data_IF_036677804645
#
_entry.id   IF_036677804645
#
_cell.length_a   1.000
_cell.length_b   1.000
_cell.length_c   1.000
_cell.angle_alpha   90.00
_cell.angle_beta   90.00
_cell.angle_gamma   90.00
#
_symmetry.space_group_name_H-M   'P 1'
#
loop_
_entity.id
_entity.type
_entity.pdbx_description
1 polymer ?
#
# COMPACT_ATOMS: atom_id res chain seq x y z
N UNK A 1 10.94 -34.18 9.01
CA UNK A 1 11.04 -33.31 7.91
C UNK A 1 12.83 -33.57 7.32
N UNK A 2 12.47 -34.35 6.11
CA UNK A 2 13.67 -34.81 5.47
C UNK A 2 15.00 -33.82 5.09
N UNK A 3 15.97 -33.63 5.24
CA UNK A 3 17.11 -32.60 4.68
C UNK A 3 16.68 -32.12 3.36
N UNK A 4 16.08 -32.72 2.51
CA UNK A 4 15.96 -31.94 0.97
C UNK A 4 14.49 -31.24 1.01
N UNK A 5 13.62 -31.43 2.59
CA UNK A 5 12.72 -30.47 2.93
C UNK A 5 13.37 -29.03 3.38
N UNK A 6 13.97 -29.36 4.23
CA UNK A 6 14.91 -27.82 4.58
C UNK A 6 15.60 -27.09 4.02
N UNK A 7 16.24 -27.63 2.97
CA UNK A 7 17.37 -27.22 1.71
C UNK A 7 16.12 -26.67 0.34
N UNK A 8 14.99 -26.56 0.47
CA UNK A 8 14.00 -26.62 -0.56
C UNK A 8 13.62 -24.99 0.30
N UNK A 9 13.10 -25.08 1.42
CA UNK A 9 12.60 -23.94 2.42
C UNK A 9 13.68 -22.66 2.63
N UNK A 10 15.25 -22.86 2.21
CA UNK A 10 16.16 -21.97 2.55
C UNK A 10 16.16 -21.80 1.56
N UNK A 11 16.21 -21.84 0.62
CA UNK A 11 16.63 -21.57 -0.75
C UNK A 11 15.34 -20.26 -1.24
N UNK A 12 13.85 -21.26 -0.80
CA UNK A 12 12.58 -19.71 -1.00
C UNK A 12 13.12 -18.34 -0.80
N UNK A 13 13.03 -18.71 0.41
CA UNK A 13 13.55 -17.37 1.83
C UNK A 13 14.42 -16.81 0.76
N UNK A 14 15.67 -17.29 0.41
CA UNK A 14 16.79 -16.27 -0.54
C UNK A 14 16.15 -15.77 -1.33
N UNK A 15 15.63 -16.37 -2.29
CA UNK A 15 14.55 -16.15 -3.20
C UNK A 15 13.91 -14.83 -3.14
N UNK A 16 13.17 -15.03 -2.10
CA UNK A 16 11.90 -14.08 -1.55
C UNK A 16 12.92 -12.82 -1.12
N UNK A 17 13.92 -12.70 -0.30
CA UNK A 17 15.08 -11.91 -0.19
C UNK A 17 15.58 -10.87 -1.15
N UNK A 18 15.59 -11.52 -1.74
CA UNK A 18 16.70 -11.43 -2.95
C UNK A 18 15.50 -10.44 -3.97
N UNK A 19 14.54 -10.95 -4.34
CA UNK A 19 13.74 -10.32 -5.28
C UNK A 19 12.76 -8.79 -4.49
N UNK A 20 13.00 -9.06 -3.45
CA UNK A 20 12.19 -8.29 -2.41
C UNK A 20 13.50 -6.94 -2.08
N UNK A 21 14.67 -7.17 -2.12
CA UNK A 21 15.40 -6.25 -2.35
C UNK A 21 15.87 -5.59 -3.66
N UNK A 22 15.81 -6.61 -4.79
CA UNK A 22 15.99 -5.87 -6.04
C UNK A 22 15.11 -5.16 -6.18
N UNK A 23 13.97 -4.32 -5.24
CA UNK A 23 13.15 -3.73 -5.52
C UNK A 23 13.24 -2.21 -4.52
N UNK A 24 14.07 -2.68 -4.12
CA UNK A 24 14.89 -1.25 -3.18
C UNK A 24 15.49 -0.25 -4.03
N UNK A 25 16.40 -0.74 -4.80
CA UNK A 25 17.64 0.01 -5.43
C UNK A 25 16.57 0.76 -6.94
N UNK A 26 15.92 0.42 -7.52
CA UNK A 26 14.69 1.52 -8.49
C UNK A 26 13.68 2.47 -7.67
N UNK A 27 13.18 1.75 -6.30
CA UNK A 27 12.46 2.85 -5.96
C UNK A 27 13.52 3.77 -5.14
N UNK A 28 14.71 3.47 -4.55
CA UNK A 28 15.54 4.70 -3.40
C UNK A 28 15.91 5.80 -4.39
N UNK A 29 16.48 5.31 -6.05
CA UNK A 29 16.76 6.14 -7.70
C UNK A 29 15.39 6.80 -7.55
N UNK A 30 14.05 6.17 -7.82
CA UNK A 30 12.71 6.71 -7.76
C UNK A 30 12.53 8.12 -6.87
N UNK A 31 12.74 7.98 -5.44
CA UNK A 31 12.41 8.57 -4.44
C UNK A 31 13.06 9.64 -3.79
N UNK A 32 14.55 9.74 -4.68
CA UNK A 32 15.46 10.99 -4.40
C UNK A 32 15.31 12.16 -5.42
N UNK A 33 14.83 11.51 -6.56
CA UNK A 33 14.79 12.83 -7.94
C UNK A 33 13.42 13.71 -7.63
N UNK A 34 12.17 13.32 -6.93
CA UNK A 34 11.63 14.16 -6.87
C UNK A 34 11.69 14.91 -5.15
N UNK A 35 12.45 14.82 -4.51
CA UNK A 35 12.76 15.51 -3.76
C UNK A 35 13.23 16.94 -4.51
N UNK A 36 14.75 16.72 -5.00
CA UNK A 36 15.15 17.93 -5.85
C UNK A 36 14.02 18.55 -7.09
N UNK A 37 13.42 17.95 -7.63
CA UNK A 37 12.20 18.11 -8.85
C UNK A 37 11.61 18.52 -8.58
N UNK A 38 10.52 17.93 -7.70
CA UNK A 38 9.16 17.99 -7.25
C UNK A 38 9.00 18.94 -6.26
N UNK A 39 9.33 20.43 -6.77
CA UNK A 39 9.18 21.62 -5.48
C UNK A 39 7.44 21.98 -5.67
N UNK A 40 6.89 21.72 -4.10
CA UNK A 40 5.57 22.29 -4.07
C UNK A 40 5.93 23.59 -3.91
N UNK A 41 5.64 24.70 -5.06
CA UNK A 41 5.06 25.80 -4.77
C UNK A 41 3.85 25.41 -3.88
N UNK A 42 2.88 26.67 -3.33
CA UNK A 42 1.70 26.57 -2.96
C UNK A 42 0.50 26.33 -3.99
N UNK A 43 0.83 25.72 -4.67
CA UNK A 43 -0.01 24.76 -5.90
C UNK A 43 -1.11 23.47 -5.32
N UNK A 44 -1.99 23.85 -5.06
CA UNK A 44 -3.55 23.13 -4.35
C UNK A 44 -3.32 21.62 -5.07
N UNK A 45 -2.70 21.73 -6.34
CA UNK A 45 -2.88 20.23 -7.40
C UNK A 45 -1.58 19.44 -6.89
N UNK A 46 -0.61 20.24 -6.20
CA UNK A 46 0.72 19.13 -6.11
C UNK A 46 0.81 18.26 -4.79
N UNK A 47 -0.41 18.70 -4.05
CA UNK A 47 -0.37 18.31 -2.57
C UNK A 47 0.21 16.87 -2.28
N UNK A 48 -0.72 15.82 -3.35
CA UNK A 48 -0.46 14.47 -3.36
C UNK A 48 0.77 14.20 -3.04
N UNK A 49 1.73 14.76 -4.03
CA UNK A 49 3.19 14.55 -3.93
C UNK A 49 4.26 14.83 -2.78
N UNK A 50 3.25 15.27 -1.70
CA UNK A 50 3.98 15.56 -0.39
C UNK A 50 3.48 14.12 0.49
N UNK A 51 2.50 13.21 0.35
CA UNK A 51 2.50 11.90 0.70
C UNK A 51 3.02 11.23 0.06
N UNK A 52 3.24 10.76 -1.56
CA UNK A 52 4.33 10.53 -2.09
C UNK A 52 5.77 10.06 -1.86
N UNK A 53 5.98 11.50 -1.16
CA UNK A 53 7.65 11.89 -0.85
C UNK A 53 7.43 11.10 1.07
N UNK A 54 6.62 11.23 1.85
CA UNK A 54 6.34 10.38 2.73
C UNK A 54 6.11 9.03 2.53
N UNK A 55 5.51 8.48 1.79
CA UNK A 55 5.17 7.14 1.32
C UNK A 55 6.46 6.40 1.01
N UNK A 56 7.48 6.65 0.05
CA UNK A 56 8.55 5.90 -0.26
C UNK A 56 9.71 5.54 0.80
N UNK A 57 10.07 6.55 1.74
CA UNK A 57 10.84 6.00 2.48
C UNK A 57 10.42 4.64 4.01
N UNK A 58 8.79 5.22 4.10
CA UNK A 58 7.99 4.14 5.04
C UNK A 58 7.75 2.91 3.91
N UNK A 59 7.49 2.91 2.53
CA UNK A 59 7.71 1.79 1.74
C UNK A 59 9.50 1.43 2.04
N UNK A 60 10.05 1.75 1.73
CA UNK A 60 11.98 1.71 1.55
C UNK A 60 11.93 0.40 2.92
N UNK A 61 11.91 1.41 4.15
CA UNK A 61 12.16 0.67 5.19
C UNK A 61 10.68 -0.64 5.67
N UNK A 62 9.77 -0.86 5.11
CA UNK A 62 8.72 -2.16 5.05
C UNK A 62 10.09 -2.84 4.47
N UNK A 63 10.17 -2.85 3.12
CA UNK A 63 11.35 -3.79 2.40
C UNK A 63 12.69 -3.83 3.05
N UNK A 64 13.44 -3.04 3.68
CA UNK A 64 14.64 -3.72 4.55
C UNK A 64 14.00 -4.64 5.14
N UNK A 65 12.95 -4.38 5.93
CA UNK A 65 12.88 -5.06 7.54
C UNK A 65 12.18 -6.84 6.94
N UNK A 66 11.80 -6.48 5.48
CA UNK A 66 11.05 -7.89 4.59
C UNK A 66 12.49 -8.58 4.73
N UNK A 67 12.75 -8.18 3.91
CA UNK A 67 14.73 -8.22 3.63
C UNK A 67 15.66 -9.40 4.80
N UNK A 68 15.45 -8.16 6.09
CA UNK A 68 15.73 -8.72 6.96
C UNK A 68 15.36 -9.82 7.93
N UNK A 69 13.67 -9.79 7.68
CA UNK A 69 13.07 -11.33 8.36
C UNK A 69 13.20 -12.28 7.65
N UNK A 70 13.13 -12.51 5.80
CA UNK A 70 13.77 -13.26 5.19
C UNK A 70 15.28 -14.04 5.18
N UNK A 71 16.35 -12.90 5.68
CA UNK A 71 17.72 -13.55 6.26
C UNK A 71 17.49 -14.15 7.55
N UNK A 72 16.88 -13.86 8.81
CA UNK A 72 16.91 -14.11 9.67
C UNK A 72 16.19 -15.87 9.86
N UNK A 73 14.84 -15.85 9.05
CA UNK A 73 14.56 -17.20 8.49
C UNK A 73 15.55 -17.93 7.89
N UNK A 74 15.81 -17.64 7.16
CA UNK A 74 16.88 -18.57 6.17
C UNK A 74 18.31 -19.23 7.43
N UNK A 75 18.89 -18.20 8.13
CA UNK A 75 19.84 -18.41 9.24
C UNK A 75 19.71 -19.15 10.38
N UNK A 76 18.36 -19.54 10.56
CA UNK A 76 17.69 -20.48 11.47
C UNK A 76 18.15 -21.62 11.30
N UNK A 77 18.37 -21.96 9.74
CA UNK A 77 18.44 -23.29 9.22
C UNK A 77 19.65 -24.12 9.40
N UNK A 78 20.78 -22.57 9.39
CA UNK A 78 21.50 -22.91 9.30
C UNK A 78 22.30 -22.95 10.95
N UNK A 79 21.43 -22.00 11.96
CA UNK A 79 21.70 -21.86 13.50
C UNK A 79 21.31 -23.06 14.18
N UNK A 80 22.03 -23.96 14.49
CA UNK A 80 21.60 -24.93 15.61
C UNK A 80 20.40 -25.01 16.87
N UNK A 81 19.61 -25.86 16.85
CA UNK A 81 18.99 -25.60 18.14
C UNK A 81 18.98 -25.10 19.18
N UNK A 82 20.35 -25.71 19.20
CA UNK A 82 20.81 -25.24 20.83
C UNK A 82 21.00 -23.84 21.22
N UNK A 83 20.92 -22.99 20.10
CA UNK A 83 21.37 -21.84 20.27
C UNK A 83 20.29 -21.23 21.27
N UNK A 84 21.28 -20.62 22.65
CA UNK A 84 20.05 -19.65 23.66
C UNK A 84 19.59 -18.46 23.11
N UNK A 85 19.98 -17.70 22.11
CA UNK A 85 19.31 -16.69 21.24
C UNK A 85 18.04 -17.57 20.09
N UNK A 86 17.04 -17.67 20.51
CA UNK A 86 16.01 -18.13 20.24
C UNK A 86 15.49 -17.19 18.67
N UNK A 87 16.35 -17.54 17.22
CA UNK A 87 15.71 -16.25 16.50
C UNK A 87 14.69 -16.09 15.67
N UNK A 88 13.36 -16.69 16.17
CA UNK A 88 12.06 -16.67 16.24
C UNK A 88 11.30 -15.64 17.12
N UNK A 89 12.18 -14.83 17.94
CA UNK A 89 11.42 -14.19 18.82
C UNK A 89 12.08 -12.65 18.53
N UNK A 90 13.28 -12.70 17.63
CA UNK A 90 13.74 -11.74 16.38
C UNK A 90 12.70 -11.38 15.61
N UNK A 91 12.63 -12.26 14.99
CA UNK A 91 11.92 -12.76 13.65
C UNK A 91 10.28 -11.90 14.28
N UNK A 92 9.74 -12.34 14.48
CA UNK A 92 8.87 -12.50 15.08
C UNK A 92 8.08 -10.22 14.79
N UNK A 93 8.82 -10.13 15.91
CA UNK A 93 9.13 -8.72 15.80
C UNK A 93 9.81 -7.75 14.92
N UNK A 94 10.34 -8.39 13.74
CA UNK A 94 11.19 -7.78 12.56
C UNK A 94 9.80 -8.01 11.49
N UNK A 95 8.93 -8.72 11.47
CA UNK A 95 7.84 -9.03 11.04
C UNK A 95 6.83 -8.52 11.20
N UNK A 96 6.31 -8.03 12.78
CA UNK A 96 5.18 -7.03 12.96
C UNK A 96 5.80 -5.88 12.81
N UNK A 97 7.03 -5.26 13.03
CA UNK A 97 7.50 -4.36 12.41
C UNK A 97 7.05 -3.74 10.98
N UNK A 98 7.66 -4.75 9.97
CA UNK A 98 7.25 -5.10 8.98
C UNK A 98 5.97 -4.67 8.45
N UNK A 99 4.76 -5.71 9.05
CA UNK A 99 3.41 -5.36 9.26
C UNK A 99 3.07 -3.97 9.36
N UNK A 100 3.16 -3.51 10.26
CA UNK A 100 3.25 -1.92 10.53
C UNK A 100 3.15 -0.81 9.62
N UNK A 101 4.49 -1.22 9.10
CA UNK A 101 5.12 -0.16 8.26
C UNK A 101 4.42 -0.19 6.76
N UNK A 102 4.18 -1.58 6.13
CA UNK A 102 3.36 -1.40 5.06
C UNK A 102 2.14 -1.17 5.10
N UNK A 103 1.10 -1.35 6.57
CA UNK A 103 -0.09 -1.27 6.47
C UNK A 103 0.06 0.70 6.78
N UNK A 104 0.58 1.22 6.84
CA UNK A 104 1.15 2.99 7.15
C UNK A 104 1.35 3.47 5.73
N UNK A 105 2.05 2.64 4.85
CA UNK A 105 2.35 2.48 3.40
C UNK A 105 1.03 2.76 2.71
N UNK A 106 0.45 1.85 3.20
CA UNK A 106 -1.05 1.22 1.90
C UNK A 106 -1.95 3.08 2.09
N UNK A 107 -1.94 2.74 3.63
CA UNK A 107 -3.01 4.23 4.46
C UNK A 107 -1.98 5.71 3.82
N UNK A 108 -1.11 5.81 3.72
CA UNK A 108 -0.35 6.66 2.93
C UNK A 108 -1.17 6.75 1.50
N UNK A 109 -1.08 5.67 0.90
CA UNK A 109 -1.12 5.58 -0.75
C UNK A 109 -2.25 6.47 -0.67
N UNK A 110 -3.36 5.11 -0.26
CA UNK A 110 -5.21 5.62 -0.46
C UNK A 110 -5.35 7.42 -0.20
N UNK A 111 -4.43 7.87 0.80
CA UNK A 111 -4.60 9.95 0.70
C UNK A 111 -3.42 10.44 -0.22
N UNK A 112 -2.88 9.69 -0.85
CA UNK A 112 -2.19 10.09 -1.96
C UNK A 112 -3.02 9.96 -3.72
N UNK A 113 -3.53 8.43 -3.81
CA UNK A 113 -4.48 8.54 -5.00
C UNK A 113 -5.76 10.08 -5.03
N UNK A 114 -6.29 9.77 -3.94
CA UNK A 114 -7.57 10.78 -3.33
C UNK A 114 -6.90 12.09 -3.21
N UNK A 115 -5.83 12.84 -3.20
CA UNK A 115 -5.27 14.18 -3.25
C UNK A 115 -4.90 14.41 -4.80
N UNK A 116 -4.10 12.89 -5.87
CA UNK A 116 -3.71 13.47 -6.68
C UNK A 116 -5.08 13.25 -7.87
N UNK A 117 -5.95 12.45 -7.24
CA UNK A 117 -7.44 12.70 -8.39
C UNK A 117 -8.24 14.27 -8.16
N UNK A 118 -8.14 14.99 -6.94
CA UNK A 118 -8.44 15.92 -6.67
C UNK A 118 -7.29 17.15 -7.20
N UNK A 119 -6.39 16.96 -7.28
CA UNK A 119 -4.90 17.96 -8.22
C UNK A 119 -5.85 18.07 -9.91
N UNK A 120 -6.03 16.35 -10.15
CA UNK A 120 -6.64 16.75 -11.64
C UNK A 120 -8.07 17.40 -11.57
N UNK A 121 -8.85 17.27 -10.87
CA UNK A 121 -10.43 18.15 -10.94
C UNK A 121 -9.90 19.57 -10.82
N UNK A 122 -8.87 19.63 -10.02
CA UNK A 122 -8.68 21.10 -9.95
C UNK A 122 -8.23 22.16 -11.09
N UNK A 123 -6.91 21.27 -11.83
CA UNK A 123 -6.38 21.65 -12.76
C UNK A 123 -7.54 22.34 -13.76
N UNK A 124 -8.67 21.44 -13.61
CA UNK A 124 -9.53 21.76 -15.08
C UNK A 124 -10.72 22.88 -14.36
N UNK A 125 -10.69 23.00 -13.63
CA UNK A 125 -12.11 23.79 -12.43
C UNK A 125 -11.35 25.14 -12.21
N UNK A 126 -9.88 25.15 -11.68
CA UNK A 126 -9.72 26.28 -11.15
C UNK A 126 -9.69 26.72 -9.64
N UNK A 127 -11.00 25.57 -9.60
CA UNK A 127 -11.44 26.12 -8.21
C UNK A 127 -11.35 24.79 -7.22
N UNK A 128 -12.06 24.83 -6.14
CA UNK A 128 -11.81 24.00 -5.13
C UNK A 128 -13.30 23.52 -4.77
N UNK A 129 -13.81 22.33 -5.18
CA UNK A 129 -15.13 22.31 -5.05
C UNK A 129 -14.77 21.56 -3.54
N UNK A 130 -16.19 22.03 -2.99
CA UNK A 130 -16.80 21.42 -1.36
C UNK A 130 -17.06 19.95 -1.23
N UNK A 131 -17.36 19.12 -2.43
CA UNK A 131 -17.30 17.59 -2.75
C UNK A 131 -15.28 17.16 -2.66
N UNK A 132 -14.75 17.76 -3.35
CA UNK A 132 -12.86 17.11 -3.19
C UNK A 132 -12.63 17.47 -1.56
N UNK A 133 -12.92 18.95 -0.89
CA UNK A 133 -12.55 19.04 0.30
C UNK A 133 -12.97 17.86 0.93
N UNK A 134 -14.50 17.78 1.37
CA UNK A 134 -15.06 16.95 1.81
C UNK A 134 -14.44 15.58 1.11
N UNK A 135 -13.89 14.90 0.46
CA UNK A 135 -13.38 13.46 0.09
C UNK A 135 -11.43 13.71 0.93
N UNK A 136 -10.89 14.84 0.73
CA UNK A 136 -9.73 15.07 1.10
C UNK A 136 -9.96 14.53 2.93
N UNK A 137 -10.53 15.19 3.45
CA UNK A 137 -10.93 15.14 5.07
C UNK A 137 -11.54 13.54 4.86
N UNK A 138 -11.82 13.39 4.53
CA UNK A 138 -12.09 11.94 4.68
C UNK A 138 -11.42 11.17 4.72
N UNK A 139 -10.40 11.08 3.49
CA UNK A 139 -9.65 10.52 3.12
C UNK A 139 -8.26 10.66 4.30
N UNK A 140 -8.07 11.06 4.80
CA UNK A 140 -7.27 11.64 5.66
C UNK A 140 -7.93 11.35 7.13
N UNK A 141 -8.95 11.51 7.73
CA UNK A 141 -9.33 10.92 8.74
C UNK A 141 -9.51 9.31 8.51
N UNK A 142 -9.89 9.14 7.87
CA UNK A 142 -9.63 7.40 7.35
C UNK A 142 -8.47 6.21 7.61
N UNK A 143 -7.30 7.85 6.83
CA UNK A 143 -6.01 7.10 7.03
C UNK A 143 -5.70 7.27 8.81
N UNK A 144 -5.86 8.16 9.06
CA UNK A 144 -5.39 8.25 10.64
C UNK A 144 -5.99 7.46 11.10
N UNK A 145 -7.33 6.84 11.01
CA UNK A 145 -8.50 5.65 11.99
C UNK A 145 -7.60 4.26 11.68
N UNK A 146 -7.07 4.66 10.22
CA UNK A 146 -6.53 3.00 9.83
C UNK A 146 -4.77 2.55 10.55
N UNK A 147 -4.22 3.90 10.63
CA UNK A 147 -2.76 3.95 11.26
C UNK A 147 -3.18 3.77 12.81
N UNK A 148 -4.43 3.94 13.32
CA UNK A 148 -4.46 3.93 14.33
C UNK A 148 -4.95 2.57 15.29
N UNK A 149 -5.35 1.66 14.04
CA UNK A 149 -6.26 0.22 14.27
C UNK A 149 -4.41 -0.55 13.98
N UNK A 150 -3.95 0.08 13.32
CA UNK A 150 -2.53 -0.75 12.85
C UNK A 150 -1.74 -0.65 13.93
N UNK A 151 -1.28 0.77 14.92
CA UNK A 151 -0.58 1.59 16.00
C UNK A 151 -1.11 0.69 17.01
N UNK A 152 -2.29 0.26 17.47
CA UNK A 152 -2.98 -0.73 18.57
C UNK A 152 -2.39 -2.06 18.38
N UNK A 153 -2.86 -2.50 16.96
CA UNK A 153 -2.56 -4.29 16.53
C UNK A 153 -1.00 -4.58 16.98
N UNK A 154 0.45 -3.51 16.63
CA UNK A 154 1.67 -3.43 16.85
C UNK A 154 1.73 -3.53 18.42
N UNK A 155 1.45 -2.65 19.11
CA UNK A 155 1.12 -2.61 20.34
C UNK A 155 0.97 -3.77 21.20
N UNK A 156 0.15 -4.35 20.71
CA UNK A 156 -1.03 -5.69 21.02
C UNK A 156 0.35 -6.85 20.83
N UNK A 157 0.77 -6.86 19.51
CA UNK A 157 1.94 -8.00 19.15
C UNK A 157 3.35 -7.93 20.02
N UNK A 158 3.87 -6.47 20.21
CA UNK A 158 4.72 -6.49 20.73
C UNK A 158 4.20 -6.80 22.75
N UNK A 159 3.34 -6.96 22.98
CA UNK A 159 3.31 -7.38 24.43
C UNK A 159 3.01 -8.97 24.64
N UNK A 160 2.25 -9.47 23.11
CA UNK A 160 1.81 -10.87 23.40
C UNK A 160 3.09 -11.47 23.23
N UNK A 161 4.28 -11.29 22.34
CA UNK A 161 4.97 -11.99 21.78
C UNK A 161 6.17 -12.45 23.03
N UNK A 162 6.40 -11.40 23.91
CA UNK A 162 7.54 -12.44 25.45
C UNK A 162 6.35 -12.80 25.82
N UNK A 163 5.20 -12.51 26.51
CA UNK A 163 4.55 -13.54 27.06
C UNK A 163 4.34 -14.78 26.26
N UNK A 164 4.24 -14.97 25.41
CA UNK A 164 3.75 -16.09 24.90
C UNK A 164 5.27 -17.02 24.82
N UNK A 165 6.45 -16.56 24.39
CA UNK A 165 7.68 -16.79 24.63
C UNK A 165 7.95 -17.31 25.89
N UNK A 166 8.09 -16.58 26.97
CA UNK A 166 7.61 -17.24 28.51
C UNK A 166 6.90 -18.26 28.88
N UNK A 167 5.94 -18.23 28.26
CA UNK A 167 5.07 -19.45 28.56
C UNK A 167 5.62 -20.59 27.84
N UNK A 168 6.07 -20.91 26.56
CA UNK A 168 6.41 -21.78 25.63
C UNK A 168 7.57 -22.12 26.72
N UNK A 169 8.56 -21.41 27.40
CA UNK A 169 9.84 -21.96 28.15
C UNK A 169 9.22 -22.55 29.37
N UNK A 170 8.19 -22.06 30.00
CA UNK A 170 7.71 -22.71 31.40
C UNK A 170 6.67 -23.82 31.30
N UNK A 171 6.35 -24.31 30.09
CA UNK A 171 5.48 -25.31 29.79
C UNK A 171 5.77 -26.17 30.06
N UNK A 172 7.47 -26.71 30.17
CA UNK A 172 7.62 -27.55 30.97
C UNK A 172 7.35 -27.98 32.55
N UNK A 173 7.35 -27.44 32.83
CA UNK A 173 7.26 -27.20 34.28
C UNK A 173 5.29 -27.42 35.03
N UNK A 174 5.22 -28.64 35.53
CA UNK A 174 3.86 -29.25 36.07
C UNK A 174 3.02 -28.48 36.76
N UNK A 175 3.75 -27.26 36.97
CA UNK A 175 2.49 -26.24 37.70
C UNK A 175 2.24 -25.42 37.07
N UNK A 176 2.19 -25.43 35.62
CA UNK A 176 1.59 -23.96 34.56
C UNK A 176 0.33 -23.96 34.92
N UNK A 177 -0.28 -22.74 34.93
CA UNK A 177 -1.29 -22.06 35.05
C UNK A 177 -2.50 -22.16 33.77
N UNK A 178 -2.97 -22.98 33.96
CA UNK A 178 -4.01 -22.85 32.36
C UNK A 178 -4.58 -21.35 32.60
N UNK A 179 -4.64 -20.47 32.91
CA UNK A 179 -4.73 -19.14 32.87
C UNK A 179 -4.80 -18.20 32.34
N UNK A 180 -3.06 -18.59 31.94
CA UNK A 180 -1.94 -17.75 31.49
C UNK A 180 -1.98 -18.24 30.10
N UNK A 181 -2.39 -19.42 29.52
CA UNK A 181 -2.93 -19.72 27.99
C UNK A 181 -4.46 -18.88 27.89
N UNK A 182 -5.47 -19.06 28.54
CA UNK A 182 -6.57 -17.70 27.97
C UNK A 182 -6.27 -16.74 27.95
N UNK A 183 -5.51 -15.84 29.01
CA UNK A 183 -5.13 -14.84 28.63
C UNK A 183 -4.56 -14.60 27.38
N UNK A 184 -3.48 -15.48 27.06
CA UNK A 184 -2.50 -15.32 25.83
C UNK A 184 -3.78 -15.63 24.34
N UNK A 185 -4.51 -16.62 24.55
CA UNK A 185 -5.47 -16.79 23.33
C UNK A 185 -6.29 -15.44 23.50
N UNK A 186 -7.06 -15.17 23.94
CA UNK A 186 -7.20 -14.11 24.00
C UNK A 186 -6.81 -12.39 23.15
N UNK A 187 -5.53 -12.35 23.80
CA UNK A 187 -4.91 -11.69 23.01
C UNK A 187 -4.31 -11.79 21.55
N UNK A 188 -3.72 -12.94 21.34
CA UNK A 188 -3.71 -13.11 20.22
C UNK A 188 -4.93 -13.24 19.22
N UNK A 189 -6.15 -13.49 19.63
CA UNK A 189 -7.56 -12.92 19.15
C UNK A 189 -8.28 -11.91 18.81
N UNK A 190 -7.48 -10.99 19.61
CA UNK A 190 -7.83 -9.28 19.66
C UNK A 190 -7.17 -8.83 19.08
N UNK A 191 -5.39 -9.55 18.68
CA UNK A 191 -4.67 -8.55 17.78
C UNK A 191 -5.05 -9.20 16.09
N UNK A 192 -6.01 -10.46 16.27
CA UNK A 192 -6.41 -10.98 14.68
C UNK A 192 -7.15 -10.42 14.10
N UNK A 193 -8.19 -10.11 15.27
CA UNK A 193 -9.39 -8.93 15.21
C UNK A 193 -9.36 -7.89 14.36
N UNK A 194 -8.11 -6.88 15.29
CA UNK A 194 -7.58 -5.68 14.43
C UNK A 194 -6.96 -5.87 13.26
N UNK A 195 -6.51 -6.68 12.99
CA UNK A 195 -5.76 -7.09 11.55
C UNK A 195 -6.56 -7.42 10.60
N UNK A 196 -7.84 -8.21 10.98
CA UNK A 196 -9.20 -8.49 9.61
C UNK A 196 -9.68 -7.08 9.72
N UNK A 197 -9.84 -6.21 11.00
CA UNK A 197 -10.52 -4.99 11.04
C UNK A 197 -10.11 -4.05 9.75
N UNK A 198 -8.42 -3.99 10.62
CA UNK A 198 -7.93 -2.89 9.58
C UNK A 198 -8.01 -3.39 7.78
N UNK A 199 -7.62 -4.63 7.55
CA UNK A 199 -7.88 -5.46 6.01
C UNK A 199 -9.18 -4.87 5.43
N UNK A 200 -10.02 -5.50 5.89
CA UNK A 200 -11.66 -5.15 5.51
C UNK A 200 -11.71 -3.30 5.38
N UNK A 201 -11.57 -2.62 6.42
CA UNK A 201 -11.44 -0.73 6.26
C UNK A 201 -10.78 -0.58 4.98
N UNK A 202 -9.57 -1.04 4.73
CA UNK A 202 -8.34 -0.45 3.82
C UNK A 202 -9.23 -1.16 2.85
N UNK A 203 -9.54 -2.14 2.58
CA UNK A 203 -9.67 -2.46 1.07
C UNK A 203 -11.26 -2.31 0.20
N UNK A 204 -12.23 -1.97 1.04
CA UNK A 204 -13.67 -1.50 1.30
C UNK A 204 -13.13 0.12 0.76
N UNK A 205 -12.28 1.04 1.11
CA UNK A 205 -12.11 2.12 0.95
C UNK A 205 -11.03 2.59 -0.45
N UNK A 206 -10.11 1.91 -0.74
CA UNK A 206 -9.49 1.23 -1.96
C UNK A 206 -10.24 0.91 -3.13
N UNK A 207 -11.49 0.42 -2.79
CA UNK A 207 -11.98 0.27 -4.26
C UNK A 207 -12.56 1.36 -4.32
N UNK A 208 -13.12 1.85 -3.86
CA UNK A 208 -13.68 3.54 -4.21
C UNK A 208 -12.30 4.23 -5.40
N UNK A 209 -11.27 4.06 -5.10
CA UNK A 209 -9.92 4.39 -5.33
C UNK A 209 -10.25 4.59 -7.32
N UNK A 210 -10.24 3.28 -8.22
CA UNK A 210 -10.50 2.57 -9.48
C UNK A 210 -11.74 3.64 -10.04
N UNK A 211 -12.86 3.77 -9.07
CA UNK A 211 -13.92 4.45 -9.22
C UNK A 211 -13.63 5.90 -9.42
N UNK A 212 -13.20 6.50 -8.73
CA UNK A 212 -12.79 7.76 -8.91
C UNK A 212 -12.12 8.03 -9.69
N UNK A 213 -11.27 7.66 -10.38
CA UNK A 213 -10.17 7.05 -11.45
C UNK A 213 -10.58 7.32 -12.54
N UNK A 214 -11.69 6.40 -12.81
CA UNK A 214 -12.81 6.35 -13.96
C UNK A 214 -13.29 8.01 -14.47
N UNK A 215 -13.77 8.10 -13.06
CA UNK A 215 -14.34 9.76 -13.34
C UNK A 215 -13.44 10.47 -13.55
N UNK A 216 -12.49 10.79 -12.84
CA UNK A 216 -11.96 11.12 -13.45
C UNK A 216 -10.63 11.08 -14.89
N UNK A 217 -10.33 10.33 -15.24
CA UNK A 217 -10.28 10.05 -16.47
C UNK A 217 -11.28 10.36 -17.65
N UNK A 218 -12.81 10.14 -17.34
CA UNK A 218 -13.98 10.85 -18.25
C UNK A 218 -13.91 11.85 -18.41
N UNK A 219 -13.33 12.46 -16.85
CA UNK A 219 -13.57 13.93 -17.41
C UNK A 219 -12.55 14.68 -18.09
N UNK A 220 -11.51 13.81 -18.13
CA UNK A 220 -10.03 14.49 -18.86
C UNK A 220 -10.11 13.82 -20.60
N UNK A 221 -10.91 13.25 -21.02
CA UNK A 221 -11.15 12.70 -22.15
C UNK A 221 -11.01 13.71 -23.14
N UNK A 222 -11.77 15.20 -23.38
CA UNK A 222 -11.68 15.80 -23.99
C UNK A 222 -10.37 16.64 -24.14
N UNK A 223 -9.47 16.61 -23.06
CA UNK A 223 -8.29 17.40 -22.78
C UNK A 223 -6.87 16.71 -23.51
N UNK A 224 -6.43 16.07 -24.67
CA UNK A 224 -5.62 15.70 -25.52
C UNK A 224 -4.40 15.58 -24.53
N UNK A 225 -3.80 16.87 -23.95
CA UNK A 225 -2.26 16.66 -23.08
C UNK A 225 -2.59 16.02 -22.02
N UNK A 226 -3.34 16.15 -21.27
CA UNK A 226 -3.23 15.68 -19.90
C UNK A 226 -4.16 14.17 -20.02
N UNK A 227 -4.71 13.54 -20.67
CA UNK A 227 -5.24 12.24 -21.23
C UNK A 227 -4.51 11.28 -20.69
N UNK A 228 -3.22 11.42 -21.02
CA UNK A 228 -2.03 10.03 -20.43
C UNK A 228 -1.74 10.16 -19.41
N UNK A 229 -1.54 11.32 -18.36
CA UNK A 229 -1.38 11.38 -16.85
C UNK A 229 -2.65 10.37 -16.37
N UNK A 230 -4.07 10.84 -16.71
CA UNK A 230 -4.84 10.39 -16.54
C UNK A 230 -5.51 8.87 -16.85
N UNK A 231 -4.79 8.38 -18.01
CA UNK A 231 -4.56 7.18 -17.60
C UNK A 231 -3.99 6.23 -17.18
N UNK A 232 -2.53 6.89 -17.15
CA UNK A 232 -1.37 6.31 -15.83
C UNK A 232 -2.33 6.30 -14.65
N UNK A 233 -2.92 7.22 -13.80
CA UNK A 233 -3.40 7.07 -12.63
C UNK A 233 -4.61 6.38 -12.10
N UNK A 234 -5.39 5.62 -13.52
CA UNK A 234 -6.20 4.73 -13.77
C UNK A 234 -5.83 3.19 -13.58
N UNK A 235 -4.64 3.25 -14.60
CA UNK A 235 -3.38 2.40 -14.61
C UNK A 235 -3.22 1.51 -12.79
N UNK A 236 -2.76 2.42 -12.37
CA UNK A 236 -1.69 3.02 -11.24
C UNK A 236 -2.84 2.29 -9.88
N UNK A 237 -4.66 3.07 -10.30
CA UNK A 237 -5.32 2.35 -9.06
C UNK A 237 -6.27 0.99 -9.58
N UNK A 238 -5.81 0.61 -11.13
CA UNK A 238 -6.58 -0.65 -11.13
C UNK A 238 -5.19 -1.68 -10.99
N UNK A 239 -4.47 -1.64 -10.84
CA UNK A 239 -3.10 -2.22 -10.38
C UNK A 239 -3.05 -2.15 -8.84
N UNK A 240 -3.23 -0.94 -8.21
CA UNK A 240 -3.26 -1.40 -7.05
C UNK A 240 -4.55 -2.18 -6.28
N UNK A 241 -5.38 -2.16 -6.81
CA UNK A 241 -6.91 -2.45 -6.33
C UNK A 241 -6.66 -4.50 -6.97
N UNK A 242 -6.06 -4.51 -7.88
CA UNK A 242 -5.84 -6.20 -8.33
C UNK A 242 -4.68 -6.47 -7.24
N UNK A 243 -3.47 -5.91 -6.65
CA UNK A 243 -2.69 -6.13 -5.30
C UNK A 243 -3.68 -6.66 -4.42
N UNK A 244 -4.49 -5.76 -3.73
CA UNK A 244 -5.38 -5.55 -2.41
C UNK A 244 -6.03 -6.90 -2.55
N UNK A 245 -7.05 -7.52 -3.89
CA UNK A 245 -7.58 -8.50 -4.18
C UNK A 245 -6.55 -9.83 -3.51
N UNK A 246 -5.59 -9.08 -4.45
CA UNK A 246 -4.74 -11.17 -4.08
C UNK A 246 -4.52 -10.66 -2.68
N UNK A 247 -3.95 -9.35 -1.75
CA UNK A 247 -3.97 -9.51 -0.33
C UNK A 247 -4.95 -10.35 0.41
N UNK A 248 -6.56 -10.00 -0.52
CA UNK A 248 -7.73 -10.86 0.27
C UNK A 248 -7.36 -11.99 -0.41
N UNK A 249 -7.22 -12.49 -1.42
CA UNK A 249 -7.73 -14.20 -1.25
C UNK A 249 -5.96 -14.68 -0.71
N UNK A 250 -4.89 -14.07 -0.07
CA UNK A 250 -3.86 -14.58 0.28
C UNK A 250 -4.21 -14.91 1.78
N UNK A 251 -4.79 -13.72 2.21
CA UNK A 251 -5.53 -13.78 3.87
C UNK A 251 -6.55 -15.29 3.82
N UNK A 252 -7.71 -14.86 3.07
CA UNK A 252 -8.67 -15.84 3.27
C UNK A 252 -7.55 -17.22 3.02
N UNK A 253 -7.23 -17.98 2.05
CA UNK A 253 -6.46 -19.02 1.91
C UNK A 253 -6.20 -19.86 2.99
N UNK A 254 -4.87 -18.45 3.14
CA UNK A 254 -4.29 -18.87 5.21
C UNK A 254 -5.08 -19.42 6.18
N UNK A 255 -6.40 -18.96 5.91
CA UNK A 255 -7.56 -18.84 6.97
C UNK A 255 -8.40 -20.11 6.87
N UNK A 256 -8.40 -20.71 4.97
CA UNK A 256 -9.13 -21.46 5.18
C UNK A 256 -8.21 -23.01 5.27
N UNK A 257 -6.86 -22.69 4.81
CA UNK A 257 -6.19 -24.19 4.74
C UNK A 257 -5.32 -24.63 5.86
N UNK A 258 -5.94 -24.10 6.92
CA UNK A 258 -5.20 -24.78 8.37
C UNK A 258 -4.11 -25.72 7.97
N UNK A 259 -5.05 -27.01 7.39
CA UNK A 259 -4.41 -28.26 7.02
C UNK A 259 -3.64 -28.48 5.93
N UNK A 260 -2.93 -27.58 5.47
CA UNK A 260 -2.34 -27.58 3.69
C UNK A 260 -2.21 -26.40 3.65
N UNK A 261 -1.24 -25.35 4.18
CA UNK A 261 0.09 -24.64 3.96
C UNK A 261 0.78 -25.18 2.62
N UNK A 262 0.75 -24.77 1.78
CA UNK A 262 1.09 -25.82 0.46
C UNK A 262 2.99 -24.92 0.23
N UNK A 263 3.31 -26.31 0.39
CA UNK A 263 5.16 -26.11 0.82
C UNK A 263 5.43 -25.72 -1.30
N UNK A 264 4.57 -24.35 -1.76
CA UNK A 264 4.64 -24.27 -2.76
C UNK A 264 5.18 -23.02 -3.17
N UNK A 265 6.50 -22.92 -3.46
CA UNK A 265 7.14 -21.93 -4.03
C UNK A 265 6.38 -21.04 -4.86
N UNK A 266 5.59 -21.29 -6.13
CA UNK A 266 4.70 -20.74 -6.39
C UNK A 266 3.94 -19.58 -5.87
N UNK A 267 3.52 -19.99 -4.67
CA UNK A 267 2.79 -18.88 -3.90
C UNK A 267 3.22 -17.80 -3.37
N UNK A 268 4.53 -17.99 -3.02
CA UNK A 268 5.69 -17.45 -2.62
C UNK A 268 5.70 -15.88 -3.78
N UNK A 269 6.27 -16.85 -5.06
CA UNK A 269 6.53 -15.74 -5.67
C UNK A 269 5.62 -14.97 -6.62
N UNK A 270 3.92 -15.50 -6.03
CA UNK A 270 2.85 -14.96 -6.68
C UNK A 270 2.54 -13.64 -5.56
N UNK A 271 2.96 -13.83 -4.60
CA UNK A 271 3.42 -12.88 -3.61
C UNK A 271 4.31 -11.91 -3.43
N UNK A 272 5.57 -12.15 -4.08
CA UNK A 272 6.62 -10.88 -4.22
C UNK A 272 5.98 -10.65 -5.57
N UNK A 273 5.41 -10.50 -6.94
CA UNK A 273 4.89 -10.09 -7.72
C UNK A 273 3.58 -9.44 -7.52
N UNK A 274 2.99 -10.13 -7.09
CA UNK A 274 1.63 -9.19 -6.93
C UNK A 274 1.21 -8.03 -5.64
N UNK A 275 1.96 -8.24 -4.61
CA UNK A 275 2.17 -7.27 -3.52
C UNK A 275 3.34 -6.49 -3.54
N UNK A 276 4.43 -7.25 -3.85
CA UNK A 276 5.88 -6.25 -3.58
C UNK A 276 6.15 -5.63 -5.14
N UNK A 277 5.96 -6.00 -6.35
CA UNK A 277 6.18 -5.24 -7.48
C UNK A 277 5.36 -4.94 -7.72
N UNK A 278 3.94 -5.10 -7.78
CA UNK A 278 2.70 -4.45 -8.10
C UNK A 278 2.87 -3.18 -7.17
N UNK A 279 3.14 -3.09 -6.41
CA UNK A 279 3.41 -1.46 -5.16
C UNK A 279 4.33 -0.95 -5.76
N UNK A 280 5.39 -1.53 -6.28
CA UNK A 280 6.40 -0.73 -6.82
C UNK A 280 6.34 -0.01 -7.95
N UNK A 281 5.39 -0.84 -8.76
CA UNK A 281 5.12 -0.22 -10.32
C UNK A 281 3.82 0.73 -10.27
N UNK A 282 2.86 0.60 -9.26
CA UNK A 282 1.66 1.51 -8.57
C UNK A 282 2.90 2.77 -8.18
N UNK A 283 3.73 2.77 -7.31
CA UNK A 283 5.03 3.89 -6.97
C UNK A 283 5.30 4.62 -7.98
N UNK A 284 5.92 3.97 -9.12
CA UNK A 284 6.74 4.67 -10.34
C UNK A 284 5.37 5.02 -10.93
N UNK A 285 4.73 4.81 -11.15
CA UNK A 285 3.24 5.03 -12.39
C UNK A 285 3.01 6.69 -11.49
N UNK A 286 3.13 6.41 -10.64
CA UNK A 286 2.32 7.63 -9.32
C UNK A 286 3.62 8.80 -9.83
N UNK A 287 4.64 8.46 -9.37
CA UNK A 287 5.90 9.06 -9.63
C UNK A 287 5.70 9.34 -11.23
N UNK A 288 5.83 8.92 -12.14
CA UNK A 288 5.67 9.16 -13.68
C UNK A 288 4.89 10.45 -14.03
N UNK A 289 4.00 10.74 -13.35
CA UNK A 289 2.39 11.41 -13.07
C UNK A 289 3.40 12.85 -12.55
N UNK A 290 4.12 13.03 -11.77
CA UNK A 290 4.66 14.00 -11.00
C UNK A 290 5.74 14.54 -12.12
N UNK A 291 6.93 13.88 -12.34
CA UNK A 291 7.71 14.24 -13.13
C UNK A 291 7.87 14.64 -14.39
N UNK A 292 6.34 14.49 -15.16
CA UNK A 292 5.96 15.11 -16.28
C UNK A 292 5.80 16.63 -16.72
N UNK A 293 6.64 17.25 -17.27
CA UNK A 293 6.74 18.59 -17.08
C UNK A 293 6.31 19.25 -18.73
N UNK A 294 6.54 18.31 -20.08
CA UNK A 294 5.63 19.01 -20.87
C UNK A 294 4.77 17.77 -21.34
N UNK A 295 3.16 18.61 -21.86
CA UNK A 295 2.11 18.24 -21.47
C UNK A 295 1.44 17.76 -20.92
N UNK A 296 2.49 18.12 -19.30
CA UNK A 296 1.89 17.72 -18.18
C UNK A 296 0.87 18.38 -17.44
N UNK A 297 -0.18 17.40 -16.50
CA UNK A 297 -0.83 18.17 -15.47
C UNK A 297 -0.22 19.63 -14.88
N UNK A 298 1.36 19.60 -15.23
CA UNK A 298 2.05 20.60 -14.00
C UNK A 298 2.73 21.38 -14.94
N UNK A 299 2.92 21.97 -16.46
CA UNK A 299 3.72 22.55 -17.14
C UNK A 299 3.10 24.09 -16.98
N UNK A 300 3.88 25.18 -16.67
CA UNK A 300 3.60 26.38 -16.17
C UNK A 300 2.59 26.93 -17.68
N UNK A 301 3.17 26.71 -18.95
CA UNK A 301 2.39 27.30 -20.18
C UNK A 301 1.67 25.81 -20.47
N UNK A 302 0.20 26.19 -19.99
CA UNK A 302 -0.79 24.80 -20.70
C UNK A 302 -1.41 25.60 -21.71
N UNK A 303 -1.35 24.91 -23.20
CA UNK A 303 -1.69 25.93 -23.97
C UNK A 303 -3.35 26.15 -24.38
N UNK A 304 -4.18 25.84 -22.98
CA UNK A 304 -5.82 26.14 -23.24
C UNK A 304 -5.49 27.74 -22.15
N UNK A 305 -4.21 27.62 -21.56
CA UNK A 305 -3.74 29.07 -20.67
C UNK A 305 -3.88 30.44 -21.65
N UNK A 306 -3.05 30.50 -22.81
CA UNK A 306 -3.02 31.10 -23.65
C UNK A 306 -4.03 32.13 -24.27
N UNK A 307 -5.04 32.26 -23.65
CA UNK A 307 -6.24 33.38 -23.62
C UNK A 307 -7.63 32.72 -24.41
N UNK A 308 -7.82 31.46 -24.62
CA UNK A 308 -8.78 31.09 -24.52
C UNK A 308 -10.06 30.77 -23.43
N UNK A 309 -10.62 31.47 -23.61
CA UNK A 309 -11.43 31.99 -22.59
C UNK A 309 -12.32 30.19 -22.26
N UNK A 310 -13.07 30.10 -21.18
CA UNK A 310 -13.69 29.25 -20.47
C UNK A 310 -14.64 28.65 -21.83
N UNK A 311 -15.21 29.17 -22.85
CA UNK A 311 -16.09 28.68 -23.67
C UNK A 311 -16.47 27.19 -24.19
N UNK A 312 -14.37 26.55 -23.94
CA UNK A 312 -15.04 25.12 -24.15
C UNK A 312 -15.48 24.17 -22.76
N UNK A 313 -16.09 24.78 -22.31
CA UNK A 313 -16.98 23.88 -21.37
C UNK A 313 -18.50 24.34 -21.54
N UNK A 314 -18.68 25.44 -21.84
CA UNK A 314 -20.55 25.65 -22.24
C UNK A 314 -20.64 25.11 -23.84
N UNK A 315 -19.89 24.49 -24.64
CA UNK A 315 -20.20 24.17 -25.77
C UNK A 315 -20.62 22.53 -25.23
N UNK A 316 -19.76 21.39 -24.47
CA UNK A 316 -20.31 20.32 -24.01
C UNK A 316 -21.69 20.51 -23.32
N UNK A 317 -21.94 21.73 -22.57
CA UNK A 317 -23.57 21.83 -22.10
C UNK A 317 -24.33 22.29 -23.22
N UNK A 318 -23.81 23.03 -24.06
CA UNK A 318 -25.09 23.82 -25.10
C UNK A 318 -25.09 22.50 -26.58
N UNK A 319 -24.74 21.91 -26.62
CA UNK A 319 -25.00 20.95 -27.66
C UNK A 319 -26.04 19.49 -27.15
N UNK A 320 -26.32 19.84 -25.51
CA UNK A 320 -27.76 18.83 -25.18
C UNK A 320 -28.83 19.48 -25.36
N UNK A 321 -29.11 20.90 -25.47
CA UNK A 321 -30.02 22.19 -25.35
C UNK A 321 -30.64 22.38 -26.25
N UNK A 322 -30.34 21.58 -27.94
CA UNK A 322 -31.36 21.98 -29.06
C UNK A 322 -31.73 20.54 -29.11
N UNK A 323 -32.55 20.19 -28.43
CA UNK A 323 -34.02 19.16 -28.79
C UNK A 323 -34.72 20.20 -29.86
N UNK A 324 -35.42 19.99 -31.03
CA UNK A 324 -36.77 20.50 -31.70
C UNK A 324 -37.98 20.41 -30.73
N UNK A 325 -38.79 20.81 -30.35
CA UNK A 325 -39.85 20.37 -29.77
C UNK A 325 -40.49 19.99 -31.28
N UNK A 326 -40.80 18.45 -31.30
CA UNK A 326 -41.87 18.05 -32.36
C UNK A 326 -43.38 18.80 -32.39
N UNK A 327 -43.69 19.45 -32.76
CA UNK A 327 -45.37 19.43 -33.32
C UNK A 327 -45.85 18.53 -34.42
#
# INVERSE_FOLDING_TARGET
>A
MSSNARSSLERDYYIHAGLSGAAILPLLIIWIVPLWIVRTRKDPARVAFIWLKLLFPVYLATLGLTVASDIIHASRVYLDANSRRNPDYVNLNVTSATTFLGQVADSLLLVTFIELGNGFIFSINRERSSSQKAMRWLAVFLAVALVAVTLAQLILQQDLIPKMWRAMGNYQDEDFDDSVLEDLANKAMAVEYLAVGYAILNRLTSAFVPVYACVVTHKYSAVKACRGCAAIFLSASVLNFIRLVWLMASNISLRLTYTFLPDNTTWQLLDIFLNIWAFCVVLALLFSIAVKKDKGLWTISQPWMSGVSPAFVERAQSVDRTAPLKT
#
